data_IF_288596200112
#
_entry.id   IF_288596200112
#
_cell.length_a   1.000
_cell.length_b   1.000
_cell.length_c   1.000
_cell.angle_alpha   90.00
_cell.angle_beta   90.00
_cell.angle_gamma   90.00
#
_symmetry.space_group_name_H-M   'P 1'
#
loop_
_entity.id
_entity.type
_entity.pdbx_description
1 polymer ?
#
# COMPACT_ATOMS: atom_id res chain seq x y z
N UNK A 1 11.38 18.60 -12.08
CA UNK A 1 12.26 18.10 -11.09
C UNK A 1 10.66 17.77 -10.22
N UNK A 2 10.56 16.26 -10.64
CA UNK A 2 9.29 15.78 -10.06
C UNK A 2 9.64 15.79 -8.29
N UNK A 3 8.57 16.30 -7.49
CA UNK A 3 8.45 16.40 -6.34
C UNK A 3 8.77 14.85 -5.75
N UNK A 4 8.92 14.04 -4.51
CA UNK A 4 8.64 13.30 -3.63
C UNK A 4 7.24 12.58 -3.81
N UNK A 5 6.36 13.69 -3.78
CA UNK A 5 5.29 13.13 -3.68
C UNK A 5 4.51 12.58 -5.35
N UNK A 6 4.92 13.47 -5.95
CA UNK A 6 4.53 13.13 -7.68
C UNK A 6 5.49 11.50 -7.74
N UNK A 7 6.48 11.02 -7.32
CA UNK A 7 6.99 9.98 -8.05
C UNK A 7 6.34 8.92 -6.69
N UNK A 8 6.01 9.16 -5.53
CA UNK A 8 5.13 8.20 -4.19
C UNK A 8 3.72 7.76 -5.10
N UNK A 9 3.09 8.72 -6.00
CA UNK A 9 1.59 8.79 -6.90
C UNK A 9 1.69 7.56 -7.81
N UNK A 10 3.10 7.88 -8.49
CA UNK A 10 3.08 6.84 -9.60
C UNK A 10 4.09 5.90 -9.37
N UNK A 11 4.06 5.62 -7.91
CA UNK A 11 4.05 4.26 -7.43
C UNK A 11 2.80 3.43 -7.54
N UNK A 12 1.99 4.12 -6.51
CA UNK A 12 0.53 3.80 -5.94
C UNK A 12 0.12 3.77 -7.25
N UNK A 13 0.11 4.65 -8.05
CA UNK A 13 -0.57 4.39 -9.44
C UNK A 13 -0.80 2.97 -10.17
N UNK A 14 0.94 2.54 -10.56
CA UNK A 14 1.10 1.05 -10.25
C UNK A 14 0.67 0.20 -9.29
N UNK A 15 0.62 0.29 -8.48
CA UNK A 15 -0.26 -0.17 -7.64
C UNK A 15 -1.75 -0.83 -7.91
N UNK A 16 -1.94 0.30 -7.49
CA UNK A 16 -3.37 0.32 -8.35
C UNK A 16 -4.24 -0.43 -9.19
N UNK A 17 -2.79 0.03 -10.49
CA UNK A 17 -3.02 -0.85 -11.46
C UNK A 17 -2.83 -2.42 -11.49
N UNK A 18 -2.16 -2.12 -10.67
CA UNK A 18 -1.55 -4.35 -10.72
C UNK A 18 -2.49 -4.88 -9.76
N UNK A 19 -3.11 -4.28 -8.55
CA UNK A 19 -4.14 -4.81 -7.72
C UNK A 19 -5.24 -4.94 -8.34
N UNK A 20 -5.88 -4.51 -9.13
CA UNK A 20 -6.70 -4.13 -10.04
C UNK A 20 -6.95 -5.28 -11.04
N UNK A 21 -5.88 -5.49 -11.57
CA UNK A 21 -5.63 -6.55 -12.66
C UNK A 21 -5.31 -8.37 -12.10
N UNK A 22 -5.42 -7.96 -11.00
CA UNK A 22 -5.09 -9.74 -10.33
C UNK A 22 -3.54 -9.82 -9.89
N UNK A 23 -2.73 -8.98 -10.28
CA UNK A 23 -1.22 -9.19 -10.60
C UNK A 23 -0.54 -8.92 -9.29
N UNK A 24 -0.90 -9.81 -8.28
CA UNK A 24 -0.32 -9.81 -7.13
C UNK A 24 1.28 -10.11 -7.11
N UNK A 25 2.12 -10.82 -8.18
CA UNK A 25 2.98 -11.03 -8.22
C UNK A 25 4.17 -9.94 -8.95
N UNK A 26 3.47 -9.36 -9.82
CA UNK A 26 4.17 -8.15 -10.11
C UNK A 26 3.61 -6.69 -8.93
N UNK A 27 2.90 -6.74 -7.95
CA UNK A 27 2.83 -5.80 -7.30
C UNK A 27 3.85 -6.10 -6.44
N UNK A 28 4.01 -7.30 -5.71
CA UNK A 28 5.28 -7.54 -4.91
C UNK A 28 6.49 -6.98 -4.89
N UNK A 29 6.20 -7.47 -6.43
CA UNK A 29 8.40 -6.70 -6.81
C UNK A 29 8.51 -5.22 -7.05
N UNK A 30 7.12 -4.51 -6.54
CA UNK A 30 7.27 -2.59 -6.18
C UNK A 30 7.63 -3.05 -4.63
N UNK A 31 7.66 -4.02 -3.85
CA UNK A 31 8.42 -3.75 -2.53
C UNK A 31 9.74 -4.45 -2.59
N UNK A 32 10.69 -3.85 -1.62
CA UNK A 32 12.12 -4.51 -1.58
C UNK A 32 11.82 -5.94 -1.27
N UNK A 33 12.59 -6.72 -0.66
CA UNK A 33 12.90 -8.23 -0.44
C UNK A 33 12.43 -8.07 1.05
N UNK A 34 12.74 -7.12 1.46
CA UNK A 34 12.88 -7.05 3.04
C UNK A 34 12.03 -6.28 3.86
N UNK A 35 10.77 -5.97 2.50
CA UNK A 35 9.98 -5.16 3.08
C UNK A 35 8.46 -5.49 4.42
N UNK A 36 7.94 -4.43 4.77
CA UNK A 36 7.19 -5.52 6.23
C UNK A 36 5.85 -4.69 5.65
N UNK A 37 4.99 -5.52 5.87
CA UNK A 37 3.50 -5.02 5.98
C UNK A 37 2.75 -5.18 6.55
N UNK A 38 2.20 -4.41 8.02
CA UNK A 38 1.51 -4.41 9.07
C UNK A 38 0.02 -4.40 9.06
N UNK A 39 -0.69 -5.22 8.39
CA UNK A 39 -2.18 -5.44 8.27
C UNK A 39 -2.90 -4.86 9.83
N UNK A 40 -3.87 -4.02 9.56
CA UNK A 40 -4.48 -3.87 10.71
C UNK A 40 -5.41 -5.58 11.39
N UNK A 41 -4.92 -5.66 12.87
CA UNK A 41 -5.63 -6.90 13.45
C UNK A 41 -4.94 -7.99 13.28
N UNK A 42 -3.35 -7.82 12.32
CA UNK A 42 -2.54 -9.29 11.95
C UNK A 42 -0.96 -8.65 11.83
N UNK A 43 -0.40 -10.15 12.34
CA UNK A 43 0.90 -9.89 12.61
C UNK A 43 1.89 -9.25 11.41
N UNK A 44 2.99 -8.28 11.76
CA UNK A 44 3.68 -7.88 10.81
C UNK A 44 4.14 -9.41 9.49
N UNK A 45 4.07 -9.05 8.23
CA UNK A 45 4.28 -9.77 7.55
C UNK A 45 5.84 -9.14 7.22
N UNK A 46 6.52 -10.33 6.85
CA UNK A 46 8.11 -10.29 6.34
C UNK A 46 7.87 -10.44 4.74
N UNK A 47 8.55 -9.68 3.68
CA UNK A 47 8.90 -9.77 2.40
C UNK A 47 7.91 -9.80 1.31
N UNK A 48 8.62 -10.06 0.22
CA UNK A 48 7.18 -9.79 -1.04
C UNK A 48 6.68 -11.06 -0.59
N UNK A 49 6.65 -12.19 -0.85
CA UNK A 49 6.05 -13.22 -0.78
C UNK A 49 4.74 -13.35 0.13
N UNK A 50 4.48 -12.88 1.14
CA UNK A 50 3.88 -12.43 2.49
C UNK A 50 2.82 -11.36 2.30
N UNK A 51 3.40 -10.56 1.27
CA UNK A 51 2.86 -9.22 1.08
C UNK A 51 1.91 -9.51 -0.25
N UNK A 52 2.36 -10.20 -1.09
CA UNK A 52 1.40 -10.74 -2.35
C UNK A 52 0.06 -11.49 -1.52
N UNK A 53 0.65 -12.89 -0.95
CA UNK A 53 -0.39 -13.78 -0.39
C UNK A 53 -1.68 -12.23 0.75
N UNK A 54 -0.94 -11.46 1.22
CA UNK A 54 -1.99 -10.17 1.83
C UNK A 54 -2.90 -9.69 1.12
N UNK A 55 -2.20 -9.23 -0.40
CA UNK A 55 -3.41 -8.24 -1.09
C UNK A 55 -3.98 -9.73 -1.88
N UNK A 56 -3.56 -10.92 -2.39
CA UNK A 56 -4.42 -11.95 -2.69
C UNK A 56 -5.51 -12.39 -2.00
N UNK A 57 -5.50 -12.15 -0.66
CA UNK A 57 -6.71 -12.26 0.21
C UNK A 57 -7.61 -11.68 0.15
N UNK A 58 -7.16 -10.01 0.56
CA UNK A 58 -8.16 -9.34 0.03
C UNK A 58 -9.02 -9.07 -1.28
N UNK A 59 -8.26 -9.11 -2.44
CA UNK A 59 -8.91 -9.43 -3.27
C UNK A 59 -9.31 -10.70 -3.64
N UNK A 60 -9.91 -11.72 -3.24
CA UNK A 60 -10.38 -12.38 -2.96
C UNK A 60 -11.65 -12.77 -2.08
N UNK A 61 -11.27 -11.39 -0.79
CA UNK A 61 -12.38 -11.26 -0.41
C UNK A 61 -13.13 -10.05 -0.56
N UNK A 62 -13.46 -9.99 -1.87
CA UNK A 62 -14.20 -9.10 -2.77
C UNK A 62 -13.53 -7.87 -3.22
N UNK A 63 -12.23 -7.16 -2.38
CA UNK A 63 -12.02 -5.76 -2.76
C UNK A 63 -11.42 -6.17 -4.27
N UNK A 64 -11.96 -5.50 -5.71
CA UNK A 64 -11.56 -5.77 -6.24
C UNK A 64 -10.83 -4.02 -7.18
N UNK A 65 -10.74 -3.34 -6.34
CA UNK A 65 -10.10 -2.33 -6.88
C UNK A 65 -9.93 -1.56 -5.52
N UNK A 66 -8.28 -0.59 -5.45
CA UNK A 66 -8.00 -0.08 -4.36
C UNK A 66 -7.75 1.53 -4.96
N UNK A 67 -7.94 2.40 -3.99
CA UNK A 67 -7.57 3.70 -4.29
C UNK A 67 -6.41 3.83 -3.24
N UNK A 68 -5.29 4.62 -3.75
CA UNK A 68 -4.60 5.63 -2.49
C UNK A 68 -4.92 7.11 -3.02
N UNK A 69 -4.64 7.76 -1.34
CA UNK A 69 -4.41 8.61 -1.66
C UNK A 69 -3.65 9.31 -1.04
N UNK A 70 -2.87 9.71 -1.19
CA UNK A 70 -1.33 10.58 -0.07
C UNK A 70 -1.64 12.12 0.15
N UNK A 71 -2.14 11.89 1.42
CA UNK A 71 -2.38 13.41 2.46
C UNK A 71 -0.59 13.68 2.46
N UNK A 72 0.49 13.52 3.17
CA UNK A 72 1.21 14.23 3.31
C UNK A 72 2.87 13.35 3.08
N UNK A 73 3.61 13.90 2.40
CA UNK A 73 5.02 13.39 2.18
C UNK A 73 5.76 14.18 2.56
N UNK A 74 7.23 13.63 3.38
CA UNK A 74 8.01 14.40 3.93
C UNK A 74 9.11 13.27 4.00
N UNK A 75 10.60 13.75 4.26
CA UNK A 75 11.80 13.28 4.48
C UNK A 75 11.87 12.85 6.09
N UNK A 76 12.05 11.96 6.90
CA UNK A 76 12.10 11.93 8.15
C UNK A 76 13.95 11.94 8.87
N UNK A 77 14.56 12.87 7.52
CA UNK A 77 16.19 12.61 7.57
C UNK A 77 16.95 11.32 6.74
N UNK A 78 18.27 12.17 6.42
CA UNK A 78 18.68 10.73 5.51
C UNK A 78 17.85 10.31 4.54
N UNK A 79 18.28 9.40 4.32
CA UNK A 79 17.54 8.33 2.94
C UNK A 79 15.95 8.24 3.01
N UNK A 80 15.40 8.66 4.41
CA UNK A 80 14.19 8.51 4.80
C UNK A 80 13.11 8.84 4.22
N UNK A 81 12.39 8.41 3.39
CA UNK A 81 10.80 9.06 2.76
C UNK A 81 9.90 8.39 3.39
N UNK A 82 8.87 9.23 4.24
CA UNK A 82 7.66 8.66 4.87
C UNK A 82 6.25 9.58 3.55
N UNK A 83 5.43 8.52 3.52
CA UNK A 83 3.98 8.82 3.15
C UNK A 83 2.90 8.43 4.26
N UNK A 84 1.81 9.79 4.20
CA UNK A 84 0.64 9.31 4.94
C UNK A 84 -0.43 9.21 3.99
N UNK A 85 -1.53 8.60 4.15
CA UNK A 85 -2.12 8.62 2.84
C UNK A 85 -3.85 7.63 3.72
N UNK A 86 -4.23 8.03 3.08
CA UNK A 86 -5.93 6.66 2.78
C UNK A 86 -5.63 6.36 1.93
N UNK A 87 -6.24 5.07 2.00
CA UNK A 87 -6.59 3.56 1.65
C UNK A 87 -8.24 3.47 1.09
N UNK A 88 -8.62 3.64 0.31
CA UNK A 88 -10.30 2.94 0.12
C UNK A 88 -10.28 1.84 -0.99
N UNK A 89 -10.54 0.67 -0.39
CA UNK A 89 -10.84 -0.68 -1.27
C UNK A 89 -12.18 -0.25 -1.61
N UNK A 90 -12.20 -0.99 -2.91
CA UNK A 90 -13.75 -0.86 -3.00
C UNK A 90 -13.90 -2.47 -3.76
N UNK A 91 -15.25 -2.54 -3.61
CA UNK A 91 -15.98 -3.80 -4.24
C UNK A 91 -15.75 -3.63 -6.12
N UNK A 92 -16.43 -4.99 -6.21
CA UNK A 92 -16.35 -5.13 -7.42
C UNK A 92 -17.68 -4.30 -8.27
N UNK A 93 -19.21 -4.06 -7.14
CA UNK A 93 -19.88 -3.21 -7.62
C UNK A 93 -19.78 -1.58 -7.45
N UNK A 94 -18.57 -1.45 -7.11
CA UNK A 94 -17.78 -0.05 -6.90
C UNK A 94 -18.34 0.46 -5.44
N UNK A 95 -19.08 -0.32 -4.42
CA UNK A 95 -19.04 0.37 -2.80
C UNK A 95 -17.88 0.14 -2.63
N UNK A 96 -17.30 0.98 -1.39
CA UNK A 96 -16.55 0.90 -0.71
C UNK A 96 -16.48 -0.18 0.43
N UNK A 97 -15.72 -0.85 0.35
CA UNK A 97 -15.07 -2.55 1.38
C UNK A 97 -15.08 -1.88 2.30
N UNK A 98 -13.67 -1.12 2.44
CA UNK A 98 -12.81 -0.56 3.48
C UNK A 98 -12.41 0.74 3.16
N UNK A 99 -12.70 1.54 4.17
CA UNK A 99 -11.63 2.55 4.42
C UNK A 99 -10.84 2.41 5.67
N UNK A 100 -9.49 3.52 5.40
CA UNK A 100 -8.56 2.72 6.61
C UNK A 100 -7.19 4.39 6.50
N UNK A 101 -6.33 4.30 7.17
CA UNK A 101 -5.32 5.00 7.01
C UNK A 101 -3.81 4.37 7.00
N UNK A 102 -3.23 4.95 6.08
CA UNK A 102 -1.55 3.97 5.74
C UNK A 102 -0.81 5.06 5.96
N UNK A 103 0.62 4.67 6.40
CA UNK A 103 1.40 5.38 6.19
C UNK A 103 2.29 4.29 5.67
N UNK A 104 3.18 4.52 5.03
CA UNK A 104 4.46 3.87 4.33
C UNK A 104 5.65 4.73 5.04
N UNK A 105 6.79 4.03 5.06
CA UNK A 105 8.21 4.35 4.69
C UNK A 105 8.81 3.79 3.85
N UNK A 106 9.65 4.89 2.92
CA UNK A 106 10.59 4.21 1.70
C UNK A 106 11.46 3.91 2.13
N UNK A 107 12.28 3.96 3.61
CA UNK A 107 14.10 3.15 3.66
C UNK A 107 13.80 1.90 3.95
N UNK A 108 12.98 1.46 4.21
CA UNK A 108 12.66 0.01 4.19
C UNK A 108 11.06 0.07 4.41
N UNK A 109 10.31 -0.32 2.67
CA UNK A 109 8.92 -0.43 2.75
C UNK A 109 8.28 -1.07 4.00
N UNK A 110 7.70 -0.10 4.76
CA UNK A 110 6.72 -0.01 5.90
C UNK A 110 5.52 0.31 6.25
N UNK A 111 4.61 -0.55 5.61
CA UNK A 111 3.18 -0.06 5.86
C UNK A 111 3.22 -0.03 6.80
N UNK A 112 2.48 0.81 7.58
CA UNK A 112 1.94 1.20 8.90
C UNK A 112 0.28 1.73 8.97
N UNK A 113 -0.68 0.99 8.97
CA UNK A 113 -2.28 1.11 9.26
C UNK A 113 -2.21 1.66 10.79
N UNK A 114 -2.80 2.54 10.65
CA UNK A 114 -3.07 3.38 11.64
C UNK A 114 -4.27 3.82 11.98
N UNK A 115 -4.92 2.47 13.09
CA UNK A 115 -6.05 2.72 13.30
C UNK A 115 -6.23 3.58 14.70
N UNK A 116 -6.07 5.06 14.51
CA UNK A 116 -6.20 5.75 16.03
C UNK A 116 -7.58 5.77 16.49
N UNK A 117 -7.78 4.91 17.61
CA UNK A 117 -9.24 5.15 17.68
C UNK A 117 -8.70 6.32 18.87
#
# INVERSE_FOLDING_TARGET
MSSLKEEIEAADRKFMDRFGAGDFTGLSNLYTEDCKVMPTGSPTLNGRAATAKLFQSVYDAGSKKVKLVEEEVGSAGGDVIYSRGLYTFYLEDGKEADTGKVCCSLETCKWRTASLH
#
